data_IF_198606398556
#
_entry.id   IF_198606398556
#
_cell.length_a   1.000
_cell.length_b   1.000
_cell.length_c   1.000
_cell.angle_alpha   90.00
_cell.angle_beta   90.00
_cell.angle_gamma   90.00
#
_symmetry.space_group_name_H-M   'P 1'
#
loop_
_entity.id
_entity.type
_entity.pdbx_description
1 polymer ?
#
# COMPACT_ATOMS: atom_id res chain seq x y z
N UNK A 1 -22.50 2.41 9.36
CA UNK A 1 -20.80 1.40 9.01
C UNK A 1 -19.90 2.34 8.17
N UNK A 2 -19.08 2.40 8.29
CA UNK A 2 -18.10 3.05 7.96
C UNK A 2 -17.31 2.34 6.88
N UNK A 3 -17.15 2.62 5.33
CA UNK A 3 -16.36 1.88 4.33
C UNK A 3 -15.11 2.52 4.26
N UNK A 4 -14.15 1.67 4.44
CA UNK A 4 -12.69 1.72 4.35
C UNK A 4 -13.21 1.92 2.71
N UNK A 5 -12.77 3.21 1.89
CA UNK A 5 -12.32 3.93 0.57
C UNK A 5 -10.59 3.76 0.41
N UNK A 6 -10.27 3.10 -0.54
CA UNK A 6 -8.79 3.47 -1.15
C UNK A 6 -8.65 3.19 -2.47
N UNK A 7 -8.19 4.20 -2.88
CA UNK A 7 -7.44 5.18 -4.29
C UNK A 7 -6.63 4.30 -5.05
N UNK A 8 -6.60 3.86 -5.44
CA UNK A 8 -5.05 3.07 -6.29
C UNK A 8 -4.68 3.66 -7.62
N UNK A 9 -3.50 4.08 -7.77
CA UNK A 9 -3.00 4.37 -8.86
C UNK A 9 -1.80 3.84 -9.22
N UNK A 10 -1.09 3.50 -10.25
CA UNK A 10 0.04 3.09 -11.04
C UNK A 10 0.94 4.70 -11.21
N UNK A 11 2.31 4.72 -10.29
CA UNK A 11 3.39 5.41 -10.47
C UNK A 11 4.08 5.37 -11.70
N UNK A 12 4.11 6.46 -12.83
CA UNK A 12 4.69 6.32 -13.64
C UNK A 12 6.56 7.09 -13.61
N UNK A 13 6.65 8.23 -12.31
CA UNK A 13 7.88 8.25 -11.98
C UNK A 13 8.00 7.72 -10.53
N UNK A 14 8.51 6.63 -10.05
CA UNK A 14 8.96 6.60 -8.84
C UNK A 14 9.39 7.13 -7.74
N UNK A 15 10.58 7.89 -8.32
CA UNK A 15 11.45 8.66 -7.66
C UNK A 15 11.00 10.08 -7.03
N UNK A 16 10.24 10.61 -7.92
CA UNK A 16 9.50 11.82 -7.94
C UNK A 16 8.33 11.42 -6.65
N UNK A 17 7.73 10.31 -7.00
CA UNK A 17 6.34 10.52 -6.12
C UNK A 17 7.20 10.26 -4.36
N UNK A 18 8.32 9.98 -4.60
CA UNK A 18 8.92 9.37 -3.17
C UNK A 18 9.62 11.29 -2.77
N UNK A 19 9.70 11.68 -3.90
CA UNK A 19 10.37 13.21 -3.14
C UNK A 19 9.14 13.78 -2.62
N UNK A 20 8.41 14.19 -3.55
CA UNK A 20 6.83 14.41 -3.11
C UNK A 20 6.47 13.95 -1.54
N UNK A 21 6.57 12.84 -1.53
CA UNK A 21 5.78 12.11 -0.32
C UNK A 21 6.90 12.51 1.00
N UNK A 22 8.10 12.64 0.76
CA UNK A 22 9.24 12.65 2.00
C UNK A 22 8.53 14.58 2.26
N UNK A 23 8.81 14.94 1.07
CA UNK A 23 8.40 16.70 1.22
C UNK A 23 6.81 17.00 2.22
N UNK A 24 5.86 16.21 2.33
CA UNK A 24 4.56 16.67 1.96
C UNK A 24 4.75 15.92 3.92
N UNK A 25 5.80 15.17 4.21
CA UNK A 25 5.63 14.25 5.30
C UNK A 25 6.61 14.75 6.36
N UNK A 26 7.48 15.44 6.03
CA UNK A 26 8.30 15.91 6.76
C UNK A 26 9.33 15.00 7.50
N UNK A 27 9.26 13.82 7.12
CA UNK A 27 10.15 12.73 7.51
C UNK A 27 10.39 11.59 5.99
N UNK A 28 11.51 10.84 6.92
CA UNK A 28 12.46 9.72 5.59
C UNK A 28 11.14 8.94 6.29
N UNK A 29 11.55 8.59 5.08
CA UNK A 29 10.07 6.86 4.75
C UNK A 29 10.47 5.56 5.71
N UNK A 30 9.79 5.02 6.47
CA UNK A 30 10.31 3.51 7.10
C UNK A 30 9.95 2.97 5.90
N UNK A 31 10.54 1.70 5.86
CA UNK A 31 10.13 0.18 4.54
C UNK A 31 9.82 -0.60 5.99
N UNK A 32 8.53 -0.74 5.54
CA UNK A 32 7.51 -1.94 6.23
C UNK A 32 7.76 -3.29 5.15
N UNK A 33 8.44 -4.12 5.72
CA UNK A 33 8.43 -5.48 5.09
C UNK A 33 6.63 -6.58 5.01
N UNK A 34 6.76 -6.84 4.04
CA UNK A 34 5.67 -7.68 3.98
C UNK A 34 5.06 -8.52 3.24
N UNK A 35 4.50 -9.86 3.77
CA UNK A 35 4.41 -11.25 2.83
C UNK A 35 2.38 -11.01 2.59
N UNK A 36 2.16 -10.57 1.80
CA UNK A 36 0.59 -11.22 1.08
C UNK A 36 0.21 -12.63 0.62
N UNK A 37 -0.41 -13.24 1.76
CA UNK A 37 -0.83 -14.60 1.05
C UNK A 37 -2.22 -14.35 0.48
N UNK A 38 -2.52 -15.23 -0.51
CA UNK A 38 -3.86 -14.57 -1.47
C UNK A 38 -4.61 -16.32 -1.24
N UNK A 39 -5.83 -16.16 -1.09
CA UNK A 39 -6.82 -17.49 -1.08
C UNK A 39 -8.23 -17.39 -1.91
N UNK A 40 -8.01 -18.32 -2.52
CA UNK A 40 -9.33 -18.47 -3.23
C UNK A 40 -10.92 -18.20 -2.75
N UNK A 41 -11.94 -17.17 -3.16
CA UNK A 41 -12.38 -17.11 -2.56
C UNK A 41 -14.11 -17.12 -3.84
N UNK A 42 -15.01 -17.69 -3.50
CA UNK A 42 -16.56 -17.35 -4.74
C UNK A 42 -15.84 -16.13 -5.37
N UNK A 43 -16.45 -14.76 -4.46
CA UNK A 43 -16.26 -13.42 -4.59
C UNK A 43 -15.08 -12.57 -4.50
N UNK A 44 -14.13 -12.93 -5.62
CA UNK A 44 -13.07 -12.18 -5.77
C UNK A 44 -11.52 -12.91 -4.81
N UNK A 45 -11.16 -12.42 -3.97
CA UNK A 45 -10.09 -12.45 -3.55
C UNK A 45 -10.08 -12.32 -1.77
N UNK A 46 -9.16 -13.09 -0.82
CA UNK A 46 -8.93 -13.18 0.12
C UNK A 46 -7.50 -12.86 0.05
N UNK A 47 -7.23 -11.50 1.08
CA UNK A 47 -5.63 -11.35 1.62
C UNK A 47 -5.40 -11.59 2.99
N UNK A 48 -4.25 -12.35 3.52
CA UNK A 48 -3.91 -11.97 4.57
C UNK A 48 -2.65 -11.40 4.60
N UNK A 49 -2.09 -10.39 4.92
CA UNK A 49 -1.02 -9.70 4.75
C UNK A 49 0.17 -9.85 6.63
N UNK A 50 0.96 -10.58 6.31
CA UNK A 50 2.01 -10.00 7.51
C UNK A 50 2.88 -8.99 7.63
N UNK A 51 3.11 -8.91 8.65
CA UNK A 51 4.22 -7.61 9.32
C UNK A 51 4.92 -8.37 9.57
N UNK A 52 6.46 -8.02 9.33
CA UNK A 52 7.60 -8.51 10.21
C UNK A 52 8.32 -7.06 11.41
#
# INVERSE_FOLDING_TARGET
>A
MVKNIEIKAALRNPEEAHKVAKELSGNDAQVIPQKDIFYKSPQGRLKLRCYE
#
